data_IF_537919301346
#
_entry.id   IF_537919301346
#
_cell.length_a   1.000
_cell.length_b   1.000
_cell.length_c   1.000
_cell.angle_alpha   90.00
_cell.angle_beta   90.00
_cell.angle_gamma   90.00
#
_symmetry.space_group_name_H-M   'P 1'
#
loop_
_entity.id
_entity.type
_entity.pdbx_description
1 polymer ?
#
# COMPACT_ATOMS: atom_id res chain seq x y z
N UNK A 1 -25.59 -63.47 -13.28
CA UNK A 1 -26.00 -62.52 -12.62
C UNK A 1 -25.09 -61.37 -12.25
N UNK A 2 -25.68 -60.43 -12.89
CA UNK A 2 -25.08 -58.85 -12.79
C UNK A 2 -23.55 -58.04 -12.73
N UNK A 3 -23.24 -58.04 -13.69
CA UNK A 3 -21.96 -57.12 -13.68
C UNK A 3 -22.11 -55.84 -13.54
N UNK A 4 -21.30 -55.40 -12.74
CA UNK A 4 -21.74 -54.01 -12.58
C UNK A 4 -20.66 -52.60 -12.93
N UNK A 5 -21.10 -52.13 -13.67
CA UNK A 5 -19.79 -50.78 -14.35
C UNK A 5 -19.47 -49.80 -13.00
N UNK A 6 -18.87 -49.80 -12.89
CA UNK A 6 -17.64 -48.47 -11.71
C UNK A 6 -17.64 -47.71 -12.37
N UNK A 7 -18.32 -46.39 -12.93
CA UNK A 7 -18.70 -45.04 -13.37
C UNK A 7 -17.46 -44.34 -12.94
N UNK A 8 -16.25 -44.15 -13.15
CA UNK A 8 -15.12 -43.31 -13.39
C UNK A 8 -15.60 -42.11 -13.08
N UNK A 9 -16.24 -41.73 -12.22
CA UNK A 9 -16.28 -39.95 -12.20
C UNK A 9 -15.10 -39.23 -12.18
N UNK A 10 -14.65 -38.26 -13.50
CA UNK A 10 -13.37 -37.61 -14.03
C UNK A 10 -14.06 -36.10 -12.93
N UNK A 11 -13.38 -36.20 -12.02
CA UNK A 11 -13.75 -34.89 -11.58
C UNK A 11 -12.42 -33.63 -12.20
N UNK A 12 -13.11 -33.12 -13.08
CA UNK A 12 -12.14 -32.16 -13.68
C UNK A 12 -12.39 -30.68 -12.44
N UNK A 13 -11.14 -30.69 -11.76
CA UNK A 13 -10.38 -29.52 -10.84
C UNK A 13 -10.66 -28.60 -11.95
N UNK A 14 -11.23 -27.53 -12.07
CA UNK A 14 -11.01 -26.43 -12.88
C UNK A 14 -10.05 -25.60 -11.50
N UNK A 15 -8.76 -25.28 -12.19
CA UNK A 15 -8.03 -24.51 -11.56
C UNK A 15 -8.52 -23.31 -12.22
N UNK A 16 -9.33 -22.45 -11.27
CA UNK A 16 -9.48 -21.05 -11.56
C UNK A 16 -8.36 -20.25 -11.50
N UNK A 17 -7.11 -19.67 -12.75
CA UNK A 17 -6.42 -18.80 -12.95
C UNK A 17 -6.86 -17.51 -12.61
N UNK A 18 -6.67 -17.16 -11.61
CA UNK A 18 -6.76 -15.94 -10.39
C UNK A 18 -6.12 -15.13 -11.97
N UNK A 19 -6.58 -14.56 -13.03
CA UNK A 19 -5.49 -13.19 -14.11
C UNK A 19 -5.73 -11.99 -12.95
N UNK A 20 -4.91 -11.45 -12.46
CA UNK A 20 -4.68 -10.34 -11.70
C UNK A 20 -5.29 -9.10 -13.13
N UNK A 21 -6.44 -8.80 -13.01
CA UNK A 21 -7.17 -8.11 -13.55
C UNK A 21 -6.12 -6.31 -13.39
N UNK A 22 -6.08 -5.75 -14.21
CA UNK A 22 -5.75 -4.40 -14.53
C UNK A 22 -6.79 -3.43 -13.59
N UNK A 23 -6.16 -3.51 -12.34
CA UNK A 23 -7.27 -2.23 -11.52
C UNK A 23 -8.23 -1.51 -12.11
N UNK A 24 -9.83 -1.72 -12.15
CA UNK A 24 -10.39 -0.94 -12.53
C UNK A 24 -10.58 0.26 -12.68
N UNK A 25 -10.61 1.24 -13.56
CA UNK A 25 -11.08 2.74 -13.22
C UNK A 25 -11.69 2.75 -12.05
N UNK A 26 -12.31 2.41 -11.59
CA UNK A 26 -13.52 2.38 -10.79
C UNK A 26 -13.08 2.16 -9.06
N UNK A 27 -11.75 0.65 -9.21
CA UNK A 27 -11.31 1.17 -8.07
C UNK A 27 -10.05 1.80 -7.50
N UNK A 28 -9.47 1.99 -9.02
CA UNK A 28 -8.30 3.16 -9.16
C UNK A 28 -9.19 4.47 -8.31
N UNK A 29 -10.72 5.18 -8.70
CA UNK A 29 -10.67 6.51 -8.38
C UNK A 29 -11.58 6.31 -7.05
N UNK A 30 -12.57 5.29 -6.53
CA UNK A 30 -12.56 4.60 -5.51
C UNK A 30 -10.82 4.73 -4.17
N UNK A 31 -9.54 4.37 -4.61
CA UNK A 31 -8.67 4.44 -3.75
C UNK A 31 -8.00 5.73 -3.67
N UNK A 32 -8.07 6.65 -5.05
CA UNK A 32 -7.92 8.18 -4.50
C UNK A 32 -9.06 8.89 -3.80
N UNK A 33 -10.34 8.39 -3.48
CA UNK A 33 -11.11 9.19 -3.02
C UNK A 33 -10.92 8.78 -1.60
N UNK A 34 -11.00 7.37 -0.87
CA UNK A 34 -10.06 7.40 0.28
C UNK A 34 -8.92 7.92 0.58
N UNK A 35 -7.80 7.69 0.20
CA UNK A 35 -6.68 8.50 0.30
C UNK A 35 -6.77 9.97 0.44
N UNK A 36 -7.56 10.73 0.04
CA UNK A 36 -7.64 11.89 -0.28
C UNK A 36 -8.60 12.54 0.70
N UNK A 37 -10.22 11.67 1.46
CA UNK A 37 -10.88 12.29 1.93
C UNK A 37 -11.15 11.66 2.74
N UNK A 38 -11.36 10.38 3.19
CA UNK A 38 -10.89 9.08 4.48
C UNK A 38 -9.85 9.10 5.42
N UNK A 39 -9.18 8.52 4.55
CA UNK A 39 -7.37 8.27 5.53
C UNK A 39 -6.46 9.44 5.62
N UNK A 40 -6.74 10.36 4.69
CA UNK A 40 -6.15 11.80 4.83
C UNK A 40 -4.61 11.17 4.73
N UNK A 41 -4.06 10.39 3.59
CA UNK A 41 -2.84 9.98 3.43
C UNK A 41 -1.80 11.65 3.44
N UNK A 42 -2.37 12.14 2.35
CA UNK A 42 -1.46 13.63 2.09
C UNK A 42 -1.28 14.12 3.44
N UNK A 43 -2.11 13.95 4.63
CA UNK A 43 -1.53 14.88 6.19
C UNK A 43 -0.04 14.44 6.88
N UNK A 44 0.64 13.61 6.47
CA UNK A 44 1.45 12.96 6.29
C UNK A 44 2.34 12.76 5.71
N UNK A 45 1.87 12.29 4.38
CA UNK A 45 2.96 11.80 3.53
C UNK A 45 2.98 12.34 2.31
N UNK A 46 2.41 13.68 2.13
CA UNK A 46 2.92 14.77 0.95
C UNK A 46 3.77 16.26 1.83
N UNK A 47 4.79 16.81 1.25
CA UNK A 47 5.77 17.79 2.06
C UNK A 47 4.41 18.73 2.31
N UNK A 48 5.08 20.07 2.85
CA UNK A 48 4.20 20.92 3.30
C UNK A 48 4.60 21.86 2.56
N UNK A 49 3.58 23.41 1.91
CA UNK A 49 4.19 24.78 1.54
C UNK A 49 4.76 25.11 2.48
N UNK A 50 5.67 26.85 2.87
CA UNK A 50 5.48 27.38 3.82
C UNK A 50 4.65 27.89 4.53
N UNK A 51 3.27 28.34 4.01
CA UNK A 51 1.77 28.25 4.86
C UNK A 51 1.37 27.03 5.45
N UNK A 52 1.91 25.94 5.36
CA UNK A 52 1.55 24.70 6.19
C UNK A 52 0.45 24.49 5.67
N UNK A 53 0.26 24.18 4.52
CA UNK A 53 -0.75 23.29 3.33
C UNK A 53 -0.29 22.49 2.71
N UNK A 54 -0.59 20.96 2.50
CA UNK A 54 0.15 20.53 1.57
C UNK A 54 0.79 20.79 0.17
N UNK A 55 1.62 20.02 -0.03
CA UNK A 55 2.44 20.63 -1.84
C UNK A 55 1.34 19.61 -2.80
N UNK A 56 0.58 20.13 -3.72
CA UNK A 56 -0.29 19.14 -4.34
C UNK A 56 0.78 19.09 -5.96
N UNK A 57 2.18 19.75 -5.80
CA UNK A 57 2.52 19.32 -6.95
C UNK A 57 4.01 17.99 -6.54
N UNK A 58 3.43 17.09 -4.93
CA UNK A 58 4.90 16.50 -4.86
C UNK A 58 3.72 15.39 -3.52
N UNK A 59 2.07 15.21 -3.96
CA UNK A 59 1.39 14.96 -3.38
C UNK A 59 1.84 13.43 -2.94
N UNK A 60 1.85 12.83 -1.63
CA UNK A 60 2.07 11.70 -1.56
C UNK A 60 3.81 10.88 -1.82
N UNK A 61 4.39 12.31 -2.07
CA UNK A 61 6.26 11.66 -1.97
C UNK A 61 7.04 11.73 -0.81
N UNK A 62 6.20 11.66 0.61
CA UNK A 62 6.68 11.84 1.60
C UNK A 62 7.01 12.82 2.66
N UNK A 63 6.82 13.18 3.59
CA UNK A 63 7.46 14.35 4.18
C UNK A 63 8.33 13.60 5.51
N UNK A 64 8.86 15.11 6.00
CA UNK A 64 9.32 15.08 7.58
C UNK A 64 7.92 15.23 8.81
N UNK A 65 7.82 14.95 9.24
CA UNK A 65 6.92 15.47 10.29
C UNK A 65 7.30 16.34 11.05
N UNK A 66 6.77 17.41 11.01
CA UNK A 66 6.93 18.67 11.99
C UNK A 66 6.75 18.44 13.73
N UNK A 67 5.43 17.72 13.86
CA UNK A 67 4.94 17.75 14.97
C UNK A 67 5.59 17.06 15.94
N UNK A 68 5.74 16.60 17.31
CA UNK A 68 6.27 15.99 18.38
C UNK A 68 5.17 15.68 18.97
N UNK A 69 5.59 14.47 19.72
CA UNK A 69 4.93 13.34 20.39
C UNK A 69 5.05 14.12 22.38
N UNK A 70 3.50 14.18 22.65
CA UNK A 70 3.79 14.84 23.56
C UNK A 70 4.15 13.93 25.12
N UNK A 71 4.56 12.64 24.96
CA UNK A 71 4.31 11.44 26.14
C UNK A 71 5.89 10.50 25.42
N UNK A 72 6.54 10.14 25.77
CA UNK A 72 7.64 8.99 24.91
C UNK A 72 6.23 7.93 24.62
N UNK A 73 7.00 7.23 23.48
CA UNK A 73 6.65 6.74 22.05
C UNK A 73 7.26 6.43 21.33
N UNK A 74 7.30 5.04 19.86
CA UNK A 74 7.90 4.93 19.27
C UNK A 74 7.35 5.73 18.16
N UNK A 75 8.71 6.93 17.75
CA UNK A 75 8.18 7.73 16.75
C UNK A 75 8.90 7.88 15.59
N UNK A 76 8.54 8.05 14.64
CA UNK A 76 9.18 7.95 13.21
C UNK A 76 8.67 9.37 12.51
N UNK A 77 9.52 10.15 12.66
CA UNK A 77 9.97 11.68 12.18
C UNK A 77 9.81 11.71 10.70
N UNK A 78 10.05 10.65 9.95
CA UNK A 78 10.02 10.76 8.33
C UNK A 78 8.70 10.00 8.22
N UNK A 79 7.45 10.45 6.94
CA UNK A 79 6.78 9.30 6.81
C UNK A 79 7.22 9.48 5.21
N UNK A 80 7.61 7.62 4.83
CA UNK A 80 7.75 7.40 3.67
C UNK A 80 6.89 7.80 2.27
N UNK A 81 7.43 8.09 1.32
CA UNK A 81 6.52 7.96 0.19
C UNK A 81 5.66 7.22 -0.20
N UNK A 82 4.46 7.35 -0.96
CA UNK A 82 3.39 6.22 -1.00
C UNK A 82 3.24 6.11 -2.38
N UNK A 83 3.59 7.50 -3.56
CA UNK A 83 3.45 7.34 -4.75
C UNK A 83 4.21 6.39 -5.93
N UNK A 84 3.66 5.50 -6.19
CA UNK A 84 4.18 4.59 -7.10
C UNK A 84 4.62 3.16 -6.06
N UNK A 85 4.13 3.11 -5.26
CA UNK A 85 4.36 2.53 -4.10
C UNK A 85 6.00 2.45 -2.66
N UNK A 86 5.70 2.33 -1.63
CA UNK A 86 6.52 2.54 -0.58
C UNK A 86 8.08 1.83 -1.44
N UNK A 87 8.76 2.39 -1.01
CA UNK A 87 10.10 2.30 -1.12
C UNK A 87 10.62 0.82 -0.45
N UNK A 88 11.53 -0.29 -0.91
CA UNK A 88 11.86 -1.42 -0.73
C UNK A 88 11.00 -2.58 -0.96
N UNK A 89 11.00 -2.72 -1.84
CA UNK A 89 10.06 -3.36 -2.80
C UNK A 89 8.71 -3.87 -2.15
N UNK A 90 7.60 -3.05 -1.45
CA UNK A 90 6.22 -3.41 -1.75
C UNK A 90 5.79 -3.93 -2.47
N UNK A 91 4.67 -4.24 -1.94
CA UNK A 91 3.71 -4.76 -2.81
C UNK A 91 2.84 -4.69 -3.12
N UNK A 92 1.66 -4.31 -3.36
CA UNK A 92 -0.38 -3.77 -3.62
C UNK A 92 -0.23 -4.68 -2.24
N UNK A 93 -0.30 -6.00 -2.45
CA UNK A 93 -0.54 -7.13 -1.27
C UNK A 93 0.24 -6.36 0.23
N UNK A 94 0.94 -6.28 0.18
CA UNK A 94 1.57 -5.76 1.50
C UNK A 94 1.02 -4.63 2.39
N UNK A 95 1.00 -3.39 1.54
CA UNK A 95 0.12 -2.17 1.50
C UNK A 95 -1.20 -3.06 1.98
N UNK A 96 -1.63 -3.20 1.27
CA UNK A 96 -3.47 -4.11 1.56
C UNK A 96 -3.12 -4.48 3.09
N UNK A 97 -2.40 -6.04 3.08
CA UNK A 97 -2.20 -5.70 4.59
C UNK A 97 -2.31 -5.28 5.50
N UNK A 98 -0.98 -4.68 5.44
CA UNK A 98 -1.09 -3.41 6.51
C UNK A 98 -2.16 -2.67 6.85
N UNK A 99 -3.33 -2.43 5.72
CA UNK A 99 -4.64 -1.36 5.93
C UNK A 99 -5.32 -2.20 6.98
N UNK A 100 -5.14 -3.34 6.66
CA UNK A 100 -6.18 -4.37 6.92
C UNK A 100 -6.34 -4.51 7.96
N UNK A 101 -4.91 -4.87 9.18
CA UNK A 101 -4.49 -5.37 9.93
C UNK A 101 -3.79 -4.54 10.94
N UNK A 102 -3.30 -3.43 10.58
CA UNK A 102 -2.65 -2.06 11.44
C UNK A 102 -1.20 -2.50 11.82
N UNK A 103 -0.72 -4.02 11.22
CA UNK A 103 0.56 -4.06 11.56
C UNK A 103 1.67 -3.83 10.36
N UNK A 104 3.11 -3.63 10.46
CA UNK A 104 3.72 -3.57 9.75
C UNK A 104 4.12 -4.94 8.63
N UNK A 105 5.09 -5.03 7.72
CA UNK A 105 5.01 -6.07 6.99
C UNK A 105 5.85 -6.97 8.02
N UNK A 106 6.80 -6.72 8.97
CA UNK A 106 7.13 -7.92 9.42
C UNK A 106 6.25 -8.20 10.71
N UNK A 107 5.17 -7.68 10.89
CA UNK A 107 4.13 -8.38 11.81
C UNK A 107 3.94 -7.62 13.07
N UNK A 108 4.86 -6.71 13.27
CA UNK A 108 4.82 -5.84 14.13
C UNK A 108 4.44 -4.70 13.85
N UNK A 109 3.57 -3.43 15.15
CA UNK A 109 2.81 -2.05 15.67
C UNK A 109 3.80 -1.68 14.29
N UNK A 110 2.81 -0.44 13.92
CA UNK A 110 3.03 0.46 13.28
C UNK A 110 4.05 1.73 14.22
N UNK A 111 5.27 2.31 13.86
CA UNK A 111 5.41 3.15 14.61
C UNK A 111 4.44 4.63 14.35
N UNK A 112 4.22 5.83 15.81
CA UNK A 112 3.93 6.86 15.95
C UNK A 112 4.35 7.91 15.26
N UNK A 113 3.52 8.46 14.02
CA UNK A 113 2.10 8.62 14.33
C UNK A 113 1.24 8.00 13.33
N UNK A 114 2.28 7.10 12.47
CA UNK A 114 0.73 6.12 11.81
C UNK A 114 0.17 5.62 12.34
N UNK A 115 -1.49 5.92 12.44
CA UNK A 115 -2.70 5.07 13.00
C UNK A 115 -2.49 3.67 12.08
N UNK A 116 -3.21 2.63 13.36
CA UNK A 116 -3.23 0.97 12.87
C UNK A 116 -4.92 1.17 12.18
N UNK A 117 -4.70 1.07 10.74
CA UNK A 117 -5.86 0.67 10.45
C UNK A 117 -6.42 -0.65 10.33
N UNK A 118 -7.77 -0.70 10.12
CA UNK A 118 -8.44 -2.05 10.28
C UNK A 118 -9.91 -1.68 9.42
N UNK A 119 -9.18 -1.57 7.90
CA UNK A 119 -10.00 -1.25 6.77
C UNK A 119 -10.58 -2.73 6.03
N UNK A 120 -11.77 -2.91 5.73
CA UNK A 120 -12.07 -4.18 4.57
C UNK A 120 -11.07 -4.39 3.12
N UNK A 121 -10.97 -5.72 3.24
CA UNK A 121 -9.82 -5.68 2.06
C UNK A 121 -10.16 -4.93 0.73
N UNK A 122 -11.50 -4.54 0.62
CA UNK A 122 -11.81 -4.05 -0.62
C UNK A 122 -11.14 -2.29 -0.55
N UNK A 123 -11.22 -1.98 0.46
CA UNK A 123 -10.80 -0.46 0.71
C UNK A 123 -9.61 -0.51 0.90
N UNK A 124 -9.02 -1.25 1.24
CA UNK A 124 -6.87 -1.52 1.47
C UNK A 124 -6.89 -1.65 -0.22
N UNK A 125 -7.17 -3.13 -0.85
CA UNK A 125 -6.80 -2.83 -2.38
C UNK A 125 -6.83 -1.84 -2.71
N UNK A 126 -7.70 -0.82 -3.12
CA UNK A 126 -8.19 0.34 -3.73
C UNK A 126 -7.18 1.54 -3.52
N UNK A 127 -7.16 1.23 -1.95
CA UNK A 127 -5.80 2.86 -1.92
C UNK A 127 -4.48 1.92 -2.30
N UNK A 128 -4.12 0.69 -2.18
CA UNK A 128 -2.96 0.08 -2.29
C UNK A 128 -2.83 0.77 -4.47
N UNK A 129 -3.58 -0.11 -4.86
CA UNK A 129 -4.50 0.33 -6.26
C UNK A 129 -4.10 1.44 -6.73
N UNK A 130 -4.55 2.59 -5.91
CA UNK A 130 -4.39 4.01 -6.47
C UNK A 130 -3.26 4.41 -6.19
N UNK A 131 -2.30 4.15 -5.11
CA UNK A 131 -0.74 4.63 -4.64
C UNK A 131 0.12 4.14 -5.50
N UNK A 132 0.00 2.56 -6.02
CA UNK A 132 0.77 2.30 -7.41
C UNK A 132 0.43 2.21 -8.31
N UNK A 133 -1.02 3.62 -8.73
CA UNK A 133 -0.98 3.63 -10.24
C UNK A 133 -0.46 5.27 -10.28
N UNK A 134 0.11 5.67 -9.07
CA UNK A 134 0.81 7.28 -9.19
C UNK A 134 2.10 6.89 -9.61
N UNK A 135 2.69 8.37 -10.80
CA UNK A 135 4.24 8.24 -10.44
C UNK A 135 5.49 8.13 -9.55
N UNK A 136 6.43 7.03 -9.35
CA UNK A 136 7.56 7.39 -8.44
C UNK A 136 8.14 8.30 -8.55
N UNK A 137 7.87 8.95 -7.63
CA UNK A 137 9.44 9.92 -6.92
C UNK A 137 11.14 9.71 -7.90
N UNK A 138 11.38 10.75 -8.93
CA UNK A 138 12.72 10.15 -9.07
C UNK A 138 13.73 10.00 -8.65
N UNK A 139 13.83 10.48 -6.80
CA UNK A 139 14.68 10.73 -6.02
C UNK A 139 15.07 9.18 -5.24
N UNK A 140 13.63 8.48 -5.38
CA UNK A 140 13.02 6.98 -4.73
C UNK A 140 13.77 5.98 -5.84
N UNK A 141 13.74 6.73 -7.20
CA UNK A 141 14.31 5.10 -8.16
C UNK A 141 15.46 5.38 -7.90
N UNK A 142 16.17 6.55 -7.98
CA UNK A 142 17.91 6.33 -8.13
C UNK A 142 18.45 6.05 -6.79
N UNK A 143 17.97 5.90 -5.46
CA UNK A 143 18.09 5.14 -4.13
C UNK A 143 18.40 3.65 -4.32
N UNK A 144 17.13 3.12 -5.35
CA UNK A 144 16.97 1.83 -5.35
C UNK A 144 17.87 1.18 -5.91
N UNK A 145 18.46 1.95 -7.55
CA UNK A 145 19.68 1.65 -8.19
C UNK A 145 20.72 1.37 -7.86
N UNK A 146 21.33 2.70 -6.57
CA UNK A 146 22.49 2.56 -5.76
C UNK A 146 22.47 1.35 -4.63
N UNK A 147 21.71 1.00 -4.56
CA UNK A 147 21.33 0.27 -3.39
C UNK A 147 21.26 -1.29 -3.70
N UNK A 148 21.19 -1.51 -5.22
CA UNK A 148 21.70 -3.04 -5.99
C UNK A 148 22.89 -2.80 -6.63
N UNK A 149 23.32 -2.04 -6.55
CA UNK A 149 25.12 -2.23 -7.26
C UNK A 149 25.38 -2.43 -6.17
N UNK A 150 25.52 -1.84 -5.39
CA UNK A 150 26.36 -1.88 -3.66
C UNK A 150 26.22 -3.54 -3.06
N UNK A 151 25.18 -4.14 -2.91
CA UNK A 151 24.87 -5.55 -3.00
C UNK A 151 25.53 -6.77 -3.97
N UNK A 152 26.33 -6.23 -4.75
CA UNK A 152 27.48 -7.11 -5.73
C UNK A 152 28.29 -6.91 -5.63
#
# INVERSE_FOLDING_TARGET
MKIVPVLLLFICVFAASQSSKPADNAQIERGKYLVNEVAKCGSCHTPHLANGKEDPARALQGSHIEVKPLHPVKWEDHAPALAGGPRGSWTQADVSKTLQTGLDRKGGHLDAPMPEYHMHAEDADAIAAYIFSLPRPAHQAQSEQHEHEHHH
#
